data_IF_801128127225
#
_entry.id   IF_801128127225
#
_cell.length_a   1.000
_cell.length_b   1.000
_cell.length_c   1.000
_cell.angle_alpha   90.00
_cell.angle_beta   90.00
_cell.angle_gamma   90.00
#
_symmetry.space_group_name_H-M   'P 1'
#
loop_
_entity.id
_entity.type
_entity.pdbx_description
1 polymer ?
#
# COMPACT_ATOMS: atom_id res chain seq x y z
N UNK A 1 -11.28 -9.07 -35.65
CA UNK A 1 -9.92 -8.78 -35.38
C UNK A 1 -9.56 -8.79 -33.62
N UNK A 2 -8.66 -9.63 -33.11
CA UNK A 2 -8.57 -9.58 -31.43
C UNK A 2 -8.07 -8.69 -30.98
N UNK A 3 -8.23 -7.84 -30.43
CA UNK A 3 -6.84 -6.03 -29.80
C UNK A 3 -5.89 -6.91 -29.00
N UNK A 4 -5.18 -7.34 -29.54
CA UNK A 4 -3.83 -7.41 -28.51
C UNK A 4 -3.55 -6.21 -27.58
N UNK A 5 -3.39 -6.83 -26.03
CA UNK A 5 -2.96 -5.71 -25.41
C UNK A 5 -1.22 -5.42 -26.14
N UNK A 6 -1.07 -4.36 -25.02
CA UNK A 6 0.90 -3.74 -25.92
C UNK A 6 1.50 -5.09 -25.35
N UNK A 7 1.57 -5.74 -24.52
CA UNK A 7 2.10 -7.24 -23.84
C UNK A 7 1.99 -8.72 -24.95
N UNK A 8 1.26 -8.08 -25.85
CA UNK A 8 1.14 -9.32 -26.78
C UNK A 8 0.41 -10.58 -26.37
N UNK A 9 -0.33 -10.43 -24.67
CA UNK A 9 -1.41 -11.13 -23.96
C UNK A 9 -2.96 -10.99 -25.02
N UNK A 10 -3.75 -12.30 -24.99
CA UNK A 10 -5.24 -11.81 -24.81
C UNK A 10 -5.59 -10.56 -23.85
N UNK A 11 -6.87 -10.02 -24.07
CA UNK A 11 -7.73 -9.27 -22.93
C UNK A 11 -8.26 -10.26 -21.82
N UNK A 12 -8.26 -10.36 -21.06
CA UNK A 12 -8.85 -11.02 -19.78
C UNK A 12 -10.33 -11.12 -20.00
N UNK A 13 -10.43 -12.83 -19.57
CA UNK A 13 -11.93 -13.19 -19.98
C UNK A 13 -13.07 -12.32 -18.89
N UNK A 14 -13.90 -12.02 -18.96
CA UNK A 14 -15.34 -11.95 -18.84
C UNK A 14 -16.18 -13.29 -17.91
N UNK A 15 -16.24 -13.85 -16.88
CA UNK A 15 -16.61 -14.67 -16.09
C UNK A 15 -18.06 -13.50 -15.55
N UNK A 16 -19.11 -14.09 -15.60
CA UNK A 16 -20.56 -14.00 -15.29
C UNK A 16 -21.20 -15.14 -14.41
N UNK A 17 -21.03 -14.98 -12.82
CA UNK A 17 -20.91 -15.90 -11.60
C UNK A 17 -22.63 -15.67 -10.96
N UNK A 18 -23.74 -15.91 -11.41
CA UNK A 18 -25.60 -15.72 -10.68
C UNK A 18 -24.86 -16.72 -8.95
N UNK A 19 -25.61 -15.98 -8.05
CA UNK A 19 -25.15 -16.54 -7.24
C UNK A 19 -26.72 -15.90 -6.46
N UNK A 20 -27.34 -16.80 -5.75
CA UNK A 20 -28.75 -17.11 -5.23
C UNK A 20 -28.26 -16.03 -3.72
N UNK A 21 -27.09 -16.05 -2.96
CA UNK A 21 -27.14 -16.00 -1.82
C UNK A 21 -26.98 -14.21 -2.04
N UNK A 22 -26.87 -13.19 -3.33
CA UNK A 22 -26.66 -12.44 -3.15
C UNK A 22 -27.93 -11.46 -3.58
N UNK A 23 -28.46 -11.11 -2.40
CA UNK A 23 -29.68 -9.95 -3.24
C UNK A 23 -29.76 -8.81 -3.94
N UNK A 24 -28.55 -7.95 -3.61
CA UNK A 24 -28.16 -6.49 -4.01
C UNK A 24 -26.73 -6.33 -3.78
N UNK A 25 -25.90 -6.81 -3.99
CA UNK A 25 -24.38 -6.85 -4.25
C UNK A 25 -23.87 -7.55 -5.28
N UNK A 26 -22.76 -7.10 -5.69
CA UNK A 26 -22.11 -7.73 -7.29
C UNK A 26 -20.56 -7.45 -6.77
N UNK A 27 -19.84 -8.34 -6.72
CA UNK A 27 -18.35 -8.00 -6.41
C UNK A 27 -17.51 -9.03 -7.82
N UNK A 28 -16.83 -8.56 -7.82
CA UNK A 28 -15.26 -9.05 -9.18
C UNK A 28 -13.85 -9.44 -8.26
N UNK A 29 -13.34 -10.07 -8.83
CA UNK A 29 -11.80 -10.36 -8.87
C UNK A 29 -11.49 -11.04 -10.26
N UNK A 30 -9.99 -10.71 -9.97
CA UNK A 30 -9.00 -11.54 -11.10
C UNK A 30 -8.35 -12.48 -10.71
N UNK A 31 -8.67 -13.69 -11.22
CA UNK A 31 -8.12 -14.68 -11.70
C UNK A 31 -7.74 -15.23 -12.35
N UNK A 32 -6.02 -15.67 -12.07
CA UNK A 32 -5.61 -15.27 -13.72
C UNK A 32 -5.74 -14.46 -15.00
N UNK A 33 -6.10 -14.84 -15.64
CA UNK A 33 -6.24 -14.07 -17.27
C UNK A 33 -8.14 -13.90 -17.13
N UNK A 34 -9.04 -14.33 -16.01
CA UNK A 34 -10.53 -14.25 -16.11
C UNK A 34 -10.59 -13.43 -14.74
N UNK A 35 -11.63 -12.50 -15.34
CA UNK A 35 -12.36 -11.53 -14.42
C UNK A 35 -13.78 -12.29 -14.12
N UNK A 36 -13.65 -12.78 -12.86
CA UNK A 36 -14.72 -13.64 -12.10
C UNK A 36 -15.53 -12.31 -11.58
N UNK A 37 -16.94 -12.45 -12.24
CA UNK A 37 -18.22 -11.10 -11.22
C UNK A 37 -19.26 -12.15 -10.85
N UNK A 38 -19.47 -12.04 -9.81
CA UNK A 38 -20.41 -12.63 -8.91
C UNK A 38 -21.63 -11.73 -9.14
N UNK A 39 -23.04 -12.13 -9.38
CA UNK A 39 -24.00 -10.81 -9.76
C UNK A 39 -25.08 -11.62 -8.67
N UNK A 40 -26.38 -10.56 -8.21
CA UNK A 40 -27.07 -11.52 -7.74
C UNK A 40 -28.29 -12.41 -8.98
N UNK A 41 -28.84 -13.49 -8.95
CA UNK A 41 -29.17 -14.37 -9.61
C UNK A 41 -30.76 -13.94 -9.97
N UNK A 42 -31.43 -13.07 -9.18
CA UNK A 42 -32.19 -12.65 -9.80
C UNK A 42 -32.66 -11.18 -11.07
N UNK A 43 -30.86 -10.73 -11.00
CA UNK A 43 -30.76 -9.38 -11.93
C UNK A 43 -31.23 -9.89 -12.98
N UNK A 44 -31.78 -9.14 -14.12
CA UNK A 44 -32.00 -9.12 -15.46
C UNK A 44 -30.69 -9.71 -16.53
N UNK A 45 -30.98 -10.45 -17.41
CA UNK A 45 -29.63 -10.83 -18.00
C UNK A 45 -28.62 -9.57 -18.10
N UNK A 46 -29.33 -8.73 -18.92
CA UNK A 46 -29.14 -7.75 -19.51
C UNK A 46 -28.16 -6.79 -18.43
N UNK A 47 -28.63 -6.42 -17.29
CA UNK A 47 -28.49 -5.55 -16.06
C UNK A 47 -26.80 -6.28 -15.49
N UNK A 48 -26.86 -7.90 -15.28
CA UNK A 48 -26.22 -8.77 -15.14
C UNK A 48 -25.09 -8.30 -15.90
N UNK A 49 -24.87 -8.25 -17.21
CA UNK A 49 -23.98 -8.13 -17.94
C UNK A 49 -23.29 -6.47 -18.06
N UNK A 50 -24.24 -5.50 -18.00
CA UNK A 50 -24.18 -3.82 -17.98
C UNK A 50 -22.92 -3.74 -16.48
N UNK A 51 -23.49 -4.38 -15.46
CA UNK A 51 -22.56 -4.80 -14.29
C UNK A 51 -21.19 -4.98 -13.80
N UNK A 52 -21.67 -6.56 -14.61
CA UNK A 52 -20.01 -7.22 -15.21
C UNK A 52 -19.02 -6.30 -15.99
N UNK A 53 -19.62 -5.76 -16.97
CA UNK A 53 -18.69 -5.06 -18.14
C UNK A 53 -17.98 -4.03 -17.06
N UNK A 54 -19.12 -3.12 -16.06
CA UNK A 54 -18.43 -1.84 -15.42
C UNK A 54 -17.57 -2.39 -14.18
N UNK A 55 -17.42 -3.47 -13.98
CA UNK A 55 -16.30 -4.34 -12.52
C UNK A 55 -15.36 -4.79 -13.22
N UNK A 56 -15.35 -5.31 -14.59
CA UNK A 56 -14.02 -5.84 -15.48
C UNK A 56 -13.74 -5.05 -15.50
N UNK A 57 -14.01 -3.34 -16.12
CA UNK A 57 -13.05 -2.39 -16.40
C UNK A 57 -12.76 -1.58 -14.89
N UNK A 58 -13.05 -1.60 -13.91
CA UNK A 58 -12.46 -1.19 -12.93
C UNK A 58 -11.42 -2.04 -12.67
N UNK A 59 -11.54 -2.77 -12.51
CA UNK A 59 -10.66 -4.52 -12.04
C UNK A 59 -9.71 -3.97 -13.02
N UNK A 60 -9.53 -3.93 -14.36
CA UNK A 60 -8.80 -3.86 -15.30
C UNK A 60 -8.10 -2.52 -15.33
N UNK A 61 -8.26 -1.23 -15.25
CA UNK A 61 -7.74 -0.09 -14.82
C UNK A 61 -7.16 0.02 -13.32
N UNK A 62 -7.31 -1.30 -12.31
CA UNK A 62 -6.47 -0.88 -11.26
C UNK A 62 -5.58 -1.88 -12.08
N UNK A 63 -5.66 -2.70 -12.43
CA UNK A 63 -4.05 -3.87 -12.84
C UNK A 63 -3.83 -2.86 -13.93
N UNK A 64 -4.01 -2.48 -14.88
CA UNK A 64 -3.03 -1.45 -15.47
C UNK A 64 -2.32 -0.37 -14.88
N UNK A 65 -2.97 -0.32 -13.47
CA UNK A 65 -2.13 1.16 -12.18
C UNK A 65 -1.21 -0.05 -11.94
N UNK A 66 -1.19 -1.45 -11.70
CA UNK A 66 -0.46 -1.99 -11.27
C UNK A 66 0.80 -2.30 -11.98
N UNK A 67 0.93 -2.44 -13.38
CA UNK A 67 1.84 -2.74 -14.29
C UNK A 67 2.34 -1.42 -14.44
N UNK A 68 2.28 -0.05 -14.32
CA UNK A 68 2.59 0.53 -14.48
C UNK A 68 3.01 1.34 -12.97
N UNK A 69 4.03 0.59 -12.31
CA UNK A 69 4.63 0.67 -10.81
C UNK A 69 4.52 2.23 -10.94
N UNK A 70 4.51 3.32 -9.63
CA UNK A 70 4.61 4.56 -9.62
C UNK A 70 5.72 4.70 -9.49
N UNK A 71 6.34 5.60 -9.91
CA UNK A 71 7.68 5.85 -9.81
C UNK A 71 7.66 6.49 -8.48
N UNK A 72 8.52 5.78 -7.47
CA UNK A 72 8.26 5.95 -6.06
C UNK A 72 9.21 7.13 -5.52
N UNK A 73 11.02 7.01 -6.84
CA UNK A 73 11.85 8.34 -6.80
C UNK A 73 11.66 9.43 -6.73
N UNK A 74 10.71 9.44 -7.86
CA UNK A 74 10.51 10.66 -8.69
C UNK A 74 9.44 11.03 -7.76
N UNK A 75 8.13 10.58 -7.29
CA UNK A 75 7.38 11.05 -6.22
C UNK A 75 7.47 11.60 -4.66
N UNK A 76 8.79 10.95 -4.38
CA UNK A 76 9.02 11.02 -3.06
C UNK A 76 9.94 12.27 -3.75
N UNK A 77 10.84 12.46 -4.72
CA UNK A 77 11.15 13.90 -4.57
C UNK A 77 10.07 14.97 -4.42
N UNK A 78 9.09 15.01 -4.86
CA UNK A 78 7.84 15.74 -5.35
C UNK A 78 7.54 16.14 -4.19
N UNK A 79 7.56 14.83 -3.27
CA UNK A 79 6.84 15.71 -2.12
C UNK A 79 7.89 16.05 -0.77
N UNK A 80 9.22 15.91 -1.11
CA UNK A 80 10.52 15.91 -0.39
C UNK A 80 10.59 17.41 -0.27
N UNK A 81 10.23 17.85 -1.73
CA UNK A 81 10.35 19.44 -1.96
C UNK A 81 9.14 19.97 -1.71
N UNK A 82 7.64 19.67 -1.78
CA UNK A 82 6.73 20.60 -1.25
C UNK A 82 6.26 20.77 0.25
N UNK A 83 6.89 19.64 0.60
CA UNK A 83 6.40 19.33 2.20
C UNK A 83 7.41 19.18 3.20
N UNK A 84 8.77 19.24 2.81
CA UNK A 84 9.90 19.18 3.50
C UNK A 84 11.14 20.17 3.17
N UNK A 85 10.37 20.92 2.36
CA UNK A 85 11.55 21.72 1.58
C UNK A 85 13.17 21.51 1.08
N UNK A 86 12.98 20.26 -0.02
CA UNK A 86 13.82 19.01 -0.41
C UNK A 86 15.02 19.28 0.32
N UNK A 87 15.18 18.81 1.76
CA UNK A 87 15.96 18.42 2.37
C UNK A 87 16.17 17.35 3.40
N UNK A 88 15.41 16.23 2.82
CA UNK A 88 15.47 14.92 3.33
C UNK A 88 16.48 14.21 2.15
N UNK A 89 17.11 13.27 2.91
CA UNK A 89 17.99 12.08 1.75
C UNK A 89 17.37 11.33 2.19
N UNK A 90 18.01 9.93 1.30
CA UNK A 90 17.55 8.63 1.25
C UNK A 90 18.59 7.79 -0.46
N UNK A 91 18.90 6.87 0.64
CA UNK A 91 19.99 6.04 -0.81
C UNK A 91 18.99 5.24 -1.49
N UNK A 92 17.83 4.77 -1.41
CA UNK A 92 17.05 3.88 -2.02
C UNK A 92 15.77 4.01 -1.72
N UNK A 93 14.54 3.66 -2.88
CA UNK A 93 13.60 3.76 -2.59
C UNK A 93 12.78 2.56 -3.67
N UNK A 94 11.71 2.08 -3.08
CA UNK A 94 11.19 0.89 -4.21
C UNK A 94 10.09 0.55 -3.17
N UNK A 95 9.63 -0.35 -3.79
CA UNK A 95 8.49 -1.71 -3.96
C UNK A 95 9.24 -3.11 -3.37
N UNK A 96 8.67 -3.45 -1.77
CA UNK A 96 9.20 -4.87 -1.38
C UNK A 96 8.26 -6.07 -1.12
N UNK A 97 7.96 -6.29 -0.62
CA UNK A 97 7.14 -8.00 -0.48
C UNK A 97 7.50 -7.86 1.21
N UNK A 98 6.15 -7.19 1.43
CA UNK A 98 5.68 -6.81 2.81
C UNK A 98 4.40 -6.81 3.11
N UNK A 99 3.86 -7.89 4.26
CA UNK A 99 2.68 -8.88 4.62
C UNK A 99 2.13 -8.05 5.90
N UNK A 100 2.69 -7.10 6.46
CA UNK A 100 1.87 -7.27 8.06
C UNK A 100 2.11 -5.41 7.96
N UNK A 101 2.80 -4.80 7.06
CA UNK A 101 2.96 -2.86 6.97
C UNK A 101 2.72 -2.52 5.47
N UNK A 102 2.71 -1.64 6.02
CA UNK A 102 2.35 -0.67 4.25
C UNK A 102 3.81 -0.14 3.77
N UNK A 103 4.59 0.56 4.62
CA UNK A 103 5.62 0.85 4.49
C UNK A 103 6.92 -0.12 5.34
N UNK A 104 8.36 0.93 5.11
CA UNK A 104 8.96 1.01 6.04
C UNK A 104 10.31 1.37 5.92
N UNK A 105 10.98 2.61 6.97
CA UNK A 105 12.29 3.21 6.77
C UNK A 105 13.12 2.43 7.63
N UNK A 106 14.18 2.18 7.48
CA UNK A 106 15.60 2.56 7.87
C UNK A 106 16.78 3.46 7.56
N UNK A 107 16.17 4.37 8.73
CA UNK A 107 17.03 5.55 8.54
C UNK A 107 19.02 5.27 8.33
N UNK A 108 18.79 4.76 9.17
CA UNK A 108 20.33 4.55 9.26
C UNK A 108 21.42 4.36 8.05
N UNK A 109 20.57 3.37 6.81
CA UNK A 109 21.32 2.88 5.39
C UNK A 109 20.35 3.93 4.70
N UNK A 110 19.30 4.99 4.98
CA UNK A 110 18.18 5.93 4.17
C UNK A 110 17.75 5.18 3.29
N UNK A 111 16.88 3.86 3.29
CA UNK A 111 16.26 2.77 2.60
C UNK A 111 14.95 2.92 2.97
N UNK A 112 14.35 3.16 2.26
CA UNK A 112 12.33 2.98 2.22
C UNK A 112 12.15 2.01 1.24
N UNK A 113 11.25 1.09 1.86
CA UNK A 113 10.29 0.01 1.49
C UNK A 113 9.11 0.56 1.29
N UNK A 114 8.12 0.45 0.59
CA UNK A 114 6.72 0.67 0.44
C UNK A 114 6.17 -0.82 0.07
N UNK A 115 5.08 -1.47 0.14
CA UNK A 115 4.59 -2.55 0.31
C UNK A 115 3.82 -2.88 -1.28
N UNK A 116 4.01 -3.78 -1.86
CA UNK A 116 4.04 -4.35 -3.13
C UNK A 116 2.67 -3.96 -3.20
N UNK A 117 1.97 -4.26 -2.24
CA UNK A 117 0.20 -4.36 -2.46
C UNK A 117 -0.45 -2.83 -2.47
N UNK A 118 0.69 -1.98 -2.54
CA UNK A 118 0.13 -0.26 -2.13
C UNK A 118 0.39 -0.18 -3.90
N UNK A 119 1.03 -0.68 -4.43
CA UNK A 119 1.26 -0.21 -5.71
C UNK A 119 -0.59 -0.38 -6.26
N UNK A 120 -1.69 -0.54 -6.04
CA UNK A 120 -2.88 -0.31 -6.42
C UNK A 120 -3.64 0.40 -5.42
N UNK A 121 -2.98 1.04 -4.70
CA UNK A 121 -3.83 2.14 -4.01
C UNK A 121 -3.83 3.24 -4.82
N UNK A 122 -5.05 4.18 -4.49
CA UNK A 122 -5.28 5.30 -5.07
C UNK A 122 -3.86 6.43 -5.19
N UNK A 123 -3.60 7.10 -5.58
CA UNK A 123 -2.25 8.26 -5.98
C UNK A 123 -1.79 8.94 -3.98
N UNK A 124 -3.21 9.23 -3.94
CA UNK A 124 -3.10 10.34 -2.81
C UNK A 124 -2.99 9.46 -1.39
N UNK A 125 -3.28 7.84 -1.53
CA UNK A 125 -2.89 7.14 -0.29
C UNK A 125 -1.58 6.74 -0.63
N UNK A 126 -1.05 6.47 -1.51
CA UNK A 126 0.13 6.25 -1.75
C UNK A 126 1.25 7.36 -1.28
N UNK A 127 0.93 8.78 -1.64
CA UNK A 127 1.61 9.87 -1.14
C UNK A 127 1.69 9.88 0.27
N UNK A 128 0.46 9.36 0.84
CA UNK A 128 0.46 9.28 2.40
C UNK A 128 1.02 8.31 2.96
N UNK A 129 1.71 7.36 2.55
CA UNK A 129 2.60 6.19 3.02
C UNK A 129 3.97 6.43 2.74
N UNK A 130 4.25 7.89 1.11
CA UNK A 130 5.63 8.54 1.08
C UNK A 130 5.65 8.70 2.12
N UNK A 131 5.03 9.62 2.86
CA UNK A 131 5.00 10.87 3.07
C UNK A 131 5.61 10.75 4.97
N UNK A 132 5.05 9.33 5.15
CA UNK A 132 4.85 8.30 6.71
C UNK A 132 6.46 8.16 6.80
N UNK A 133 6.96 7.55 5.10
CA UNK A 133 8.22 6.86 5.75
C UNK A 133 8.95 7.88 5.21
N UNK A 134 8.74 9.21 4.40
CA UNK A 134 9.94 10.39 4.81
C UNK A 134 9.86 10.69 6.08
N UNK A 135 8.89 10.82 6.81
CA UNK A 135 8.89 11.70 8.13
C UNK A 135 10.09 10.56 9.06
N UNK A 136 9.70 9.33 8.61
CA UNK A 136 10.98 8.53 9.83
C UNK A 136 12.44 8.92 9.23
N UNK A 137 12.97 9.54 8.19
CA UNK A 137 14.29 9.95 8.01
C UNK A 137 14.78 10.84 9.52
N UNK A 138 13.38 11.66 9.81
CA UNK A 138 13.71 12.83 10.84
C UNK A 138 13.25 12.10 12.13
N UNK A 139 12.40 11.95 12.53
CA UNK A 139 11.87 11.14 13.95
C UNK A 139 11.34 9.74 13.78
N UNK A 140 12.35 8.92 14.47
CA UNK A 140 11.97 7.51 14.27
C UNK A 140 10.70 7.08 14.80
N UNK A 141 10.13 7.56 15.96
CA UNK A 141 8.74 7.34 16.85
C UNK A 141 8.32 8.20 16.67
N UNK A 142 6.70 7.71 16.53
CA UNK A 142 5.36 7.94 16.15
C UNK A 142 4.90 9.17 17.26
N UNK A 143 5.76 10.10 17.86
CA UNK A 143 5.53 11.02 18.71
C UNK A 143 4.95 12.16 18.03
N UNK A 144 4.74 12.84 18.78
CA UNK A 144 4.08 14.65 18.30
C UNK A 144 4.84 15.48 17.30
N UNK A 145 6.09 15.05 17.24
CA UNK A 145 6.95 15.57 16.11
C UNK A 145 7.11 14.69 14.87
N UNK A 146 6.93 13.91 14.77
CA UNK A 146 6.40 12.83 13.78
C UNK A 146 5.00 13.33 13.31
N UNK A 147 3.97 13.04 13.94
CA UNK A 147 2.71 13.52 13.38
C UNK A 147 2.68 14.80 12.66
N UNK A 148 3.55 16.02 13.80
CA UNK A 148 3.61 17.60 12.79
C UNK A 148 4.25 17.79 11.56
N UNK A 149 5.03 15.97 11.18
CA UNK A 149 6.03 16.43 9.97
C UNK A 149 4.38 15.29 9.05
N UNK A 150 4.31 14.54 9.29
CA UNK A 150 3.27 13.91 8.51
C UNK A 150 1.94 14.51 8.09
N UNK A 151 1.35 15.06 9.07
CA UNK A 151 0.10 16.28 9.32
C UNK A 151 0.62 17.46 7.92
N UNK A 152 1.62 17.52 7.28
CA UNK A 152 1.96 18.59 6.52
C UNK A 152 1.31 17.96 5.22
N UNK A 153 1.21 16.64 4.81
CA UNK A 153 0.38 16.18 3.81
C UNK A 153 -0.99 16.65 4.06
N UNK A 154 -1.98 17.00 3.31
CA UNK A 154 -3.75 17.63 3.53
C UNK A 154 -4.64 16.51 3.77
N UNK A 155 -4.20 15.35 2.82
CA UNK A 155 -4.83 13.79 3.23
C UNK A 155 -4.68 12.96 4.32
N UNK A 156 -3.53 13.27 4.84
CA UNK A 156 -3.17 12.08 5.90
C UNK A 156 -4.37 11.57 6.80
N UNK A 157 -5.61 12.40 7.31
CA UNK A 157 -6.90 11.57 8.37
C UNK A 157 -7.46 10.61 7.08
N UNK A 158 -7.53 11.39 5.92
CA UNK A 158 -8.48 10.72 4.62
C UNK A 158 -7.88 9.52 3.95
N UNK A 159 -6.27 9.46 4.46
CA UNK A 159 -5.67 7.86 4.08
C UNK A 159 -5.47 7.54 4.56
N UNK A 160 -5.65 7.77 6.21
CA UNK A 160 -5.26 6.42 7.34
C UNK A 160 -7.01 6.24 7.10
N UNK A 161 -7.92 6.17 7.18
CA UNK A 161 -8.92 6.16 7.14
C UNK A 161 -9.19 4.91 6.36
N UNK A 162 -8.60 5.22 4.97
CA UNK A 162 -9.37 4.83 3.81
C UNK A 162 -8.19 2.83 4.16
N UNK A 163 -6.67 3.22 4.52
CA UNK A 163 -5.67 1.82 5.14
C UNK A 163 -6.72 1.14 5.84
N UNK A 164 -6.98 2.00 7.36
CA UNK A 164 -8.26 0.87 7.73
C UNK A 164 -9.00 0.14 7.68
N UNK A 165 -9.87 1.11 6.23
CA UNK A 165 -10.94 0.25 5.56
C UNK A 165 -10.62 -0.77 5.00
N UNK A 166 -9.26 -0.47 4.16
CA UNK A 166 -8.98 -2.01 3.51
C UNK A 166 -8.28 -3.12 4.24
N UNK A 167 -7.92 -2.82 5.60
CA UNK A 167 -7.37 -3.71 6.29
C UNK A 167 -8.13 -4.45 6.77
N UNK A 168 -9.29 -3.83 7.32
CA UNK A 168 -10.47 -4.52 8.01
C UNK A 168 -10.97 -5.31 6.68
N UNK A 169 -11.51 -4.94 5.32
CA UNK A 169 -11.97 -5.59 4.33
C UNK A 169 -11.19 -6.63 3.82
N UNK A 170 -10.17 -6.91 3.97
CA UNK A 170 -9.26 -7.70 3.71
C UNK A 170 -9.37 -9.13 4.58
N UNK A 171 -10.18 -9.33 5.73
CA UNK A 171 -10.22 -9.94 6.43
C UNK A 171 -8.79 -10.41 7.82
N UNK A 172 -7.97 -9.50 7.45
CA UNK A 172 -6.88 -9.49 8.27
C UNK A 172 -8.12 -9.33 9.94
N UNK A 173 -7.89 -9.97 11.00
CA UNK A 173 -8.33 -9.83 11.73
C UNK A 173 -7.69 -9.48 13.17
N UNK A 174 -7.57 -8.42 13.46
CA UNK A 174 -6.58 -7.49 14.66
C UNK A 174 -7.53 -8.14 15.53
N UNK A 175 -7.47 -9.34 16.57
CA UNK A 175 -7.65 -9.81 18.15
C UNK A 175 -6.75 -8.74 18.16
N UNK A 176 -7.33 -7.63 19.17
CA UNK A 176 -6.64 -6.87 20.36
C UNK A 176 -5.88 -5.80 19.71
N UNK A 177 -6.53 -4.54 20.58
CA UNK A 177 -6.22 -3.34 21.26
C UNK A 177 -5.55 -2.58 19.96
N UNK A 178 -6.23 -1.71 19.15
CA UNK A 178 -5.69 -0.64 18.72
C UNK A 178 -5.11 0.28 18.99
N UNK A 179 -3.54 0.30 18.96
CA UNK A 179 -2.73 1.54 18.81
C UNK A 179 -1.82 0.85 18.13
N UNK A 180 -1.76 2.12 16.79
CA UNK A 180 -1.46 2.30 15.88
C UNK A 180 -0.16 2.00 15.46
N UNK A 181 -0.30 -0.15 14.78
CA UNK A 181 0.61 -0.83 14.32
C UNK A 181 0.89 -0.06 12.91
N UNK A 182 1.43 0.98 12.86
CA UNK A 182 2.02 1.09 11.08
C UNK A 182 3.52 2.11 12.03
N UNK A 183 4.32 0.79 11.94
CA UNK A 183 5.56 0.64 11.84
C UNK A 183 6.68 0.99 13.23
N UNK A 184 6.26 -0.19 14.36
CA UNK A 184 7.58 -0.29 15.18
C UNK A 184 9.02 -0.11 13.95
N UNK A 185 9.91 0.13 13.86
CA UNK A 185 11.13 0.02 13.47
C UNK A 185 11.72 -0.65 14.40
N UNK A 186 12.04 -1.35 14.40
CA UNK A 186 12.90 -2.75 16.00
C UNK A 186 14.33 -2.54 15.32
N UNK A 187 14.93 -1.23 16.13
CA UNK A 187 16.19 -1.05 16.42
C UNK A 187 16.19 -2.35 17.67
N UNK A 188 17.22 -3.38 16.46
CA UNK A 188 18.10 -4.54 17.18
C UNK A 188 18.90 -3.41 18.74
N UNK A 189 19.33 -3.99 19.84
CA UNK A 189 19.80 -3.67 20.65
C UNK A 189 21.19 -4.03 20.29
N UNK A 190 22.16 -3.15 19.84
CA UNK A 190 23.52 -3.62 19.64
C UNK A 190 24.06 -3.89 21.21
N UNK A 191 24.92 -4.76 21.27
CA UNK A 191 25.21 -5.67 22.57
C UNK A 191 26.21 -4.74 22.54
N UNK A 192 26.35 -4.36 24.00
CA UNK A 192 27.36 -3.77 24.73
C UNK A 192 28.31 -4.51 25.43
N UNK A 193 29.20 -5.23 25.15
CA UNK A 193 30.02 -5.73 25.88
C UNK A 193 30.54 -5.68 26.98
N UNK A 194 30.77 -5.73 27.54
CA UNK A 194 31.46 -4.43 29.04
C UNK A 194 32.99 -5.42 29.16
N UNK A 195 33.57 -4.13 28.38
CA UNK A 195 35.19 -4.21 28.56
C UNK A 195 35.73 -4.25 29.84
N UNK A 196 36.30 -5.61 30.18
CA UNK A 196 36.81 -6.45 31.32
C UNK A 196 38.12 -5.47 31.47
N UNK A 197 38.22 -4.62 32.41
CA UNK A 197 39.05 -3.35 33.28
C UNK A 197 40.45 -4.65 33.39
N UNK A 198 41.30 -5.03 33.19
CA UNK A 198 42.35 -6.13 33.53
C UNK A 198 43.17 -4.79 34.24
N UNK A 199 43.41 -4.94 35.78
CA UNK A 199 44.23 -4.30 36.80
C UNK A 199 45.81 -4.67 36.57
N UNK A 200 46.15 -3.96 36.32
CA UNK A 200 47.77 -4.14 36.58
C UNK A 200 48.24 -3.48 37.93
N UNK A 201 49.18 -4.34 38.58
CA UNK A 201 49.59 -4.01 39.85
C UNK A 201 51.03 -3.74 39.04
N UNK A 202 51.66 -2.99 39.55
CA UNK A 202 52.97 -2.73 40.61
C UNK A 202 53.35 -0.90 40.49
#
# INVERSE_FOLDING_TARGET
>A
MASLNRTGAPPPELRIIPSARRRRSSAARLVGNVVEVRVPALMPAAEQRRVAERLRDRILRSVGRVRRAPDLERRAQELNSQLFGGRLRWQAIGFAEQRSRWGSCTPDSGTIRIARRAAGLPDWVLDYLLVHELAHLVEGNHGPRFWALVERYPLTERARGYLMAVDHGAGVGTDGDGEDDLTEAESEPGGDEPDRAIAARD
#
